data_IF_656362093213
#
_entry.id   IF_656362093213
#
_cell.length_a   1.000
_cell.length_b   1.000
_cell.length_c   1.000
_cell.angle_alpha   90.00
_cell.angle_beta   90.00
_cell.angle_gamma   90.00
#
_symmetry.space_group_name_H-M   'P 1'
#
loop_
_entity.id
_entity.type
_entity.pdbx_description
1 polymer ?
#
# COMPACT_ATOMS: atom_id res chain seq x y z
N UNK A 1 24.80 -10.43 -2.89
CA UNK A 1 24.21 -9.07 -2.18
C UNK A 1 24.54 -7.54 -3.49
N UNK A 2 25.78 -7.87 -3.64
CA UNK A 2 26.91 -6.95 -4.73
C UNK A 2 26.17 -6.85 -6.52
N UNK A 3 25.75 -8.49 -6.81
CA UNK A 3 25.10 -8.69 -8.02
C UNK A 3 24.13 -8.13 -8.22
N UNK A 4 22.86 -8.27 -7.57
CA UNK A 4 21.83 -7.40 -8.01
C UNK A 4 21.63 -5.91 -8.09
N UNK A 5 22.76 -5.09 -7.12
CA UNK A 5 22.45 -3.85 -7.50
C UNK A 5 23.18 -3.64 -8.29
N UNK A 6 23.83 -4.28 -9.22
CA UNK A 6 24.62 -3.55 -10.47
C UNK A 6 23.68 -4.05 -11.90
N UNK A 7 22.70 -5.08 -11.52
CA UNK A 7 22.06 -5.00 -12.82
C UNK A 7 20.98 -4.44 -12.95
N UNK A 8 20.26 -3.79 -11.56
CA UNK A 8 18.41 -2.85 -11.41
C UNK A 8 19.25 -2.09 -10.28
N UNK A 9 20.07 -1.39 -10.11
CA UNK A 9 20.21 0.27 -9.75
C UNK A 9 19.75 0.13 -7.84
N UNK A 10 18.63 -0.92 -7.62
CA UNK A 10 18.31 -0.91 -6.67
C UNK A 10 18.90 -2.12 -5.63
N UNK A 11 18.92 -2.27 -4.51
CA UNK A 11 19.14 -3.41 -3.60
C UNK A 11 17.91 -4.49 -4.03
N UNK A 12 18.53 -5.87 -3.73
CA UNK A 12 17.28 -6.63 -3.22
C UNK A 12 16.28 -6.25 -2.80
N UNK A 13 16.29 -6.13 -1.49
CA UNK A 13 15.55 -5.49 -0.32
C UNK A 13 14.86 -4.30 -1.10
N UNK A 14 15.29 -3.46 -1.42
CA UNK A 14 14.31 -1.86 -1.83
C UNK A 14 13.45 -2.88 -3.17
N UNK A 15 14.41 -3.68 -4.10
CA UNK A 15 13.32 -4.43 -5.44
C UNK A 15 11.57 -4.57 -4.06
N UNK A 16 11.73 -5.58 -3.98
CA UNK A 16 11.04 -6.69 -2.95
C UNK A 16 10.10 -5.48 -2.13
N UNK A 17 10.52 -4.77 -1.76
CA UNK A 17 9.82 -4.01 -1.38
C UNK A 17 9.17 -2.96 -2.09
N UNK A 18 9.11 -2.60 -3.33
CA UNK A 18 8.23 -2.06 -4.36
C UNK A 18 7.54 -2.82 -4.53
N UNK A 19 7.85 -4.36 -4.89
CA UNK A 19 6.89 -4.93 -5.59
C UNK A 19 5.38 -5.33 -4.07
N UNK A 20 5.99 -5.24 -2.87
CA UNK A 20 4.91 -5.28 -2.05
C UNK A 20 4.24 -4.29 -1.81
N UNK A 21 4.85 -3.22 -2.05
CA UNK A 21 3.94 -1.36 -2.05
C UNK A 21 3.21 -1.57 -3.24
N UNK A 22 3.31 -2.22 -4.41
CA UNK A 22 2.35 -1.80 -5.58
C UNK A 22 1.16 -2.90 -5.40
N UNK A 23 1.24 -4.55 -4.89
CA UNK A 23 0.46 -5.31 -4.40
C UNK A 23 -0.65 -4.39 -3.06
N UNK A 24 0.11 -3.68 -1.87
CA UNK A 24 -0.63 -3.27 -0.94
C UNK A 24 -1.48 -2.10 -1.60
N UNK A 25 -1.27 -1.67 -2.80
CA UNK A 25 -1.85 -0.02 -3.22
C UNK A 25 -3.10 -1.32 -4.09
N UNK A 26 -2.88 -2.05 -5.01
CA UNK A 26 -4.12 -3.14 -5.71
C UNK A 26 -4.80 -3.78 -4.45
N UNK A 27 -4.75 -4.25 -3.27
CA UNK A 27 -5.35 -4.50 -2.25
C UNK A 27 -6.57 -3.10 -1.67
N UNK A 28 -5.45 -2.17 -1.53
CA UNK A 28 -6.28 -1.41 -1.10
C UNK A 28 -7.53 -0.46 -1.90
N UNK A 29 -6.98 -1.04 -3.35
CA UNK A 29 -8.16 0.00 -4.69
C UNK A 29 -9.16 -1.42 -4.89
N UNK A 30 -9.14 -2.33 -4.55
CA UNK A 30 -9.89 -3.62 -4.66
C UNK A 30 -10.83 -4.27 -3.66
N UNK A 31 -10.29 -3.87 -2.39
CA UNK A 31 -10.37 -5.01 -0.94
C UNK A 31 -10.93 -4.22 -0.08
N UNK A 32 -11.86 -4.93 0.71
CA UNK A 32 -12.34 -4.13 2.27
C UNK A 32 -11.23 -4.13 3.34
N UNK A 33 -10.72 -5.54 3.25
CA UNK A 33 -9.57 -5.68 4.24
C UNK A 33 -9.05 -4.28 4.67
N UNK A 34 -8.65 -4.45 5.67
CA UNK A 34 -8.08 -3.11 6.43
C UNK A 34 -6.51 -3.32 6.37
N UNK A 35 -6.01 -2.01 6.76
CA UNK A 35 -4.38 -1.88 6.49
C UNK A 35 -3.72 -2.58 7.00
N UNK A 36 -3.92 -3.14 7.88
CA UNK A 36 -3.49 -4.24 9.01
C UNK A 36 -3.09 -5.42 8.65
N UNK A 37 -4.63 -6.03 8.31
CA UNK A 37 -4.60 -7.07 7.11
C UNK A 37 -4.08 -7.23 5.84
N UNK A 38 -3.95 -6.20 5.62
CA UNK A 38 -3.07 -5.54 4.24
C UNK A 38 -1.58 -5.96 4.44
N UNK A 39 -1.03 -5.62 5.45
CA UNK A 39 0.63 -5.53 5.81
C UNK A 39 0.80 -7.10 6.22
N UNK A 40 -0.03 -7.68 6.88
CA UNK A 40 0.14 -9.47 7.10
C UNK A 40 0.11 -9.92 5.98
N UNK A 41 -0.80 -9.38 4.93
CA UNK A 41 -0.91 -10.29 3.32
C UNK A 41 0.61 -9.77 2.57
N UNK A 42 0.51 -9.17 2.28
CA UNK A 42 2.23 -8.08 1.76
C UNK A 42 3.54 -8.72 2.29
N UNK A 43 3.43 -9.11 3.51
CA UNK A 43 4.94 -10.23 4.15
C UNK A 43 5.18 -8.63 5.15
N UNK A 44 4.28 -8.29 5.87
CA UNK A 44 5.01 -7.19 7.09
C UNK A 44 4.36 -7.68 8.57
N UNK A 45 4.95 -8.10 9.29
CA UNK A 45 4.28 -8.80 10.36
C UNK A 45 4.45 -7.57 11.61
N UNK A 46 4.85 -6.24 11.37
CA UNK A 46 4.67 -5.31 11.90
C UNK A 46 3.76 -4.01 11.27
N UNK A 47 2.61 -3.52 11.40
CA UNK A 47 1.88 -2.61 10.52
C UNK A 47 2.04 -1.60 10.57
N UNK A 48 2.71 -1.32 11.64
CA UNK A 48 3.41 0.32 12.14
C UNK A 48 4.30 0.57 11.28
N UNK A 49 5.46 -0.64 10.87
CA UNK A 49 6.37 -0.80 9.86
C UNK A 49 6.04 -0.15 8.28
N UNK A 50 5.09 -1.05 8.47
CA UNK A 50 4.28 -1.25 6.87
C UNK A 50 3.47 0.23 6.89
N UNK A 51 2.46 1.08 7.82
CA UNK A 51 2.14 1.98 7.36
C UNK A 51 3.24 3.54 7.33
N UNK A 52 4.27 3.55 7.99
CA UNK A 52 5.39 4.46 7.87
C UNK A 52 6.28 3.98 6.40
N UNK A 53 6.47 3.02 5.93
CA UNK A 53 6.66 2.67 4.72
C UNK A 53 6.39 3.00 3.25
N UNK A 54 5.13 2.65 3.24
CA UNK A 54 3.79 3.14 2.23
C UNK A 54 3.41 4.49 2.32
N UNK A 55 3.76 5.32 3.52
CA UNK A 55 3.58 6.80 3.46
C UNK A 55 4.87 6.80 2.33
N UNK A 56 5.91 6.64 2.62
CA UNK A 56 7.40 7.44 2.26
C UNK A 56 7.17 6.91 1.25
N UNK A 57 6.51 5.75 0.69
CA UNK A 57 6.62 5.57 -1.07
C UNK A 57 5.57 6.19 -1.75
N UNK A 58 4.28 6.16 -1.18
CA UNK A 58 3.14 6.72 -1.76
C UNK A 58 2.74 8.40 -2.07
N UNK A 59 3.74 8.93 -0.47
CA UNK A 59 3.04 10.02 0.01
C UNK A 59 1.88 10.15 1.08
N UNK A 60 1.04 8.94 1.21
CA UNK A 60 -0.05 9.01 1.72
C UNK A 60 -0.03 7.90 2.47
N UNK A 61 -1.31 7.91 3.96
CA UNK A 61 -1.75 6.96 4.68
C UNK A 61 -1.81 5.74 3.94
N UNK A 62 -1.89 4.22 4.04
CA UNK A 62 -2.82 3.32 3.23
C UNK A 62 -4.73 3.56 3.35
N UNK A 63 -4.69 4.54 4.52
CA UNK A 63 -6.50 5.15 4.81
C UNK A 63 -6.56 5.92 3.92
N UNK A 64 -6.03 7.07 3.58
CA UNK A 64 -5.97 8.28 2.85
C UNK A 64 -5.74 7.75 1.31
N UNK A 65 -4.97 7.10 1.01
CA UNK A 65 -4.60 6.36 -0.32
C UNK A 65 -6.33 5.42 -0.76
N UNK A 66 -6.63 4.69 0.25
CA UNK A 66 -7.76 3.83 -0.30
C UNK A 66 -9.08 4.92 -0.61
N UNK A 67 -9.06 5.73 0.04
CA UNK A 67 -10.34 6.92 0.09
C UNK A 67 -10.09 7.65 -0.77
N UNK A 68 -8.91 7.97 -1.58
CA UNK A 68 -8.60 8.51 -2.74
C UNK A 68 -9.07 7.79 -4.06
N UNK A 69 -8.77 6.22 -4.06
CA UNK A 69 -8.45 5.11 -4.90
C UNK A 69 -9.61 4.23 -4.84
N UNK A 70 -10.08 3.97 -3.79
CA UNK A 70 -11.03 2.43 -3.86
C UNK A 70 -11.80 3.06 -4.12
N UNK A 71 -13.09 2.80 -5.21
CA UNK A 71 -14.70 2.92 -5.41
C UNK A 71 -15.33 2.43 -4.43
N UNK A 72 -14.91 1.82 -3.45
CA UNK A 72 -15.37 1.04 -2.43
C UNK A 72 -15.42 1.98 -1.00
N UNK A 73 -15.07 2.67 -1.43
CA UNK A 73 -14.84 3.55 0.05
C UNK A 73 -15.85 4.67 0.35
N UNK A 74 -16.89 4.73 -0.89
CA UNK A 74 -18.11 5.55 -0.70
C UNK A 74 -18.30 6.55 0.10
N UNK A 75 -17.48 7.89 -0.27
CA UNK A 75 -18.23 9.14 -0.14
C UNK A 75 -19.49 8.81 -1.21
N UNK A 76 -19.99 8.83 -0.82
CA UNK A 76 -21.84 8.49 -1.30
C UNK A 76 -21.87 10.11 -0.88
N UNK A 77 -21.88 11.25 -1.83
CA UNK A 77 -22.58 12.58 -1.47
C UNK A 77 -24.05 12.53 -0.36
N UNK A 78 -23.54 13.21 0.24
CA UNK A 78 -24.75 12.97 1.28
C UNK A 78 -26.29 13.94 1.11
N UNK A 79 -25.67 14.51 -0.26
CA UNK A 79 -27.12 15.24 -1.32
C UNK A 79 -27.81 14.04 -2.21
N UNK A 80 -27.71 12.78 -1.69
CA UNK A 80 -28.54 11.89 -2.98
C UNK A 80 -29.62 11.23 -1.99
N UNK A 81 -29.97 11.62 -0.29
CA UNK A 81 -31.16 11.36 -0.34
C UNK A 81 -31.72 12.17 0.45
N UNK A 82 -32.64 13.54 -0.59
CA UNK A 82 -33.35 13.96 0.07
C UNK A 82 -34.25 14.59 -1.63
#
# INVERSE_FOLDING_TARGET
KRRFKAATGTTLIGHVQNLRIEEAKRLLETDIQSADEIASVVGYDNPAFFRRLFKRSTGLTPGAYRRMFSPLSGDVPKDSLD
#
